data_IF_005084012249
#
_entry.id   IF_005084012249
#
_cell.length_a   1.000
_cell.length_b   1.000
_cell.length_c   1.000
_cell.angle_alpha   90.00
_cell.angle_beta   90.00
_cell.angle_gamma   90.00
#
_symmetry.space_group_name_H-M   'P 1'
#
loop_
_entity.id
_entity.type
_entity.pdbx_description
1 polymer ?
#
# COMPACT_ATOMS: atom_id res chain seq x y z
N UNK A 1 12.89 -32.15 22.48
CA UNK A 1 11.33 -31.22 22.70
C UNK A 1 11.12 -32.49 21.18
N UNK A 2 9.67 -33.36 21.92
CA UNK A 2 9.27 -34.11 21.30
C UNK A 2 8.51 -33.20 20.21
N UNK A 3 8.68 -33.72 18.79
CA UNK A 3 7.80 -33.37 17.71
C UNK A 3 7.19 -34.09 17.57
N UNK A 4 5.55 -33.52 17.91
CA UNK A 4 4.10 -34.81 18.22
C UNK A 4 3.73 -34.56 16.55
N UNK A 5 3.93 -36.10 15.85
CA UNK A 5 3.24 -35.90 14.77
C UNK A 5 2.03 -36.34 14.39
N UNK A 6 1.38 -35.15 14.87
CA UNK A 6 0.03 -34.52 14.39
C UNK A 6 -0.63 -35.10 12.93
N UNK A 7 -1.15 -35.36 12.47
CA UNK A 7 -1.92 -34.76 10.88
C UNK A 7 -3.11 -34.64 10.89
N UNK A 8 -3.53 -33.21 10.92
CA UNK A 8 -5.06 -32.59 10.92
C UNK A 8 -5.06 -33.18 9.37
N UNK A 9 -6.34 -33.13 9.31
CA UNK A 9 -6.55 -32.84 7.72
C UNK A 9 -7.06 -31.69 7.18
N UNK A 10 -6.80 -31.12 5.83
CA UNK A 10 -6.88 -29.62 5.55
C UNK A 10 -8.01 -28.99 6.01
N UNK A 11 -9.17 -29.61 6.02
CA UNK A 11 -10.42 -28.79 6.02
C UNK A 11 -10.68 -28.21 7.66
N UNK A 12 -9.79 -29.14 8.50
CA UNK A 12 -9.83 -29.20 10.16
C UNK A 12 -8.61 -27.77 10.39
N UNK A 13 -7.70 -27.59 9.37
CA UNK A 13 -7.05 -26.77 9.66
C UNK A 13 -7.42 -25.28 8.74
N UNK A 14 -8.85 -25.13 8.36
CA UNK A 14 -9.00 -23.98 7.28
C UNK A 14 -10.26 -23.17 8.61
N UNK A 15 -10.38 -24.97 8.67
CA UNK A 15 -11.73 -24.26 9.98
C UNK A 15 -11.22 -23.45 11.25
N UNK A 16 -10.27 -23.90 12.08
CA UNK A 16 -9.47 -23.48 12.99
C UNK A 16 -8.85 -22.25 12.28
N UNK A 17 -8.36 -22.07 11.25
CA UNK A 17 -7.40 -20.63 10.85
C UNK A 17 -9.00 -19.96 10.70
N UNK A 18 -9.77 -19.80 10.50
CA UNK A 18 -11.38 -19.44 10.18
C UNK A 18 -12.12 -19.26 11.66
N UNK A 19 -11.52 -19.80 12.93
CA UNK A 19 -12.56 -19.57 13.76
C UNK A 19 -11.16 -18.62 14.95
N UNK A 20 -9.81 -18.33 14.19
CA UNK A 20 -9.12 -17.59 14.66
C UNK A 20 -9.51 -16.10 14.19
N UNK A 21 -9.79 -15.89 13.34
CA UNK A 21 -10.24 -14.49 12.93
C UNK A 21 -11.31 -13.86 14.10
N UNK A 22 -12.05 -14.39 14.29
CA UNK A 22 -13.05 -14.57 15.29
C UNK A 22 -12.31 -13.93 16.84
N UNK A 23 -11.29 -14.58 16.90
CA UNK A 23 -10.04 -13.73 18.41
C UNK A 23 -9.08 -12.97 17.42
N UNK A 24 -9.47 -12.32 16.47
CA UNK A 24 -8.08 -11.60 15.84
C UNK A 24 -6.63 -11.78 16.35
N UNK A 25 -6.49 -13.25 16.00
CA UNK A 25 -5.32 -13.85 16.15
C UNK A 25 -5.14 -14.92 14.98
N UNK A 26 -4.04 -14.82 14.38
CA UNK A 26 -3.77 -15.38 13.20
C UNK A 26 -2.37 -16.54 13.75
N UNK A 27 -2.21 -17.29 12.49
CA UNK A 27 -1.59 -18.73 12.88
C UNK A 27 0.23 -18.52 12.70
N UNK A 28 1.43 -17.88 13.26
CA UNK A 28 2.55 -17.26 12.96
C UNK A 28 3.14 -18.48 11.71
N UNK A 29 2.76 -19.31 11.35
CA UNK A 29 3.25 -20.15 11.25
C UNK A 29 3.05 -20.92 9.31
N UNK A 30 2.04 -19.74 8.86
CA UNK A 30 1.82 -19.43 7.53
C UNK A 30 2.29 -18.43 7.14
N UNK A 31 2.84 -17.48 7.95
CA UNK A 31 3.47 -16.45 7.05
C UNK A 31 4.62 -16.54 7.72
N UNK A 32 5.44 -17.38 8.64
CA UNK A 32 6.93 -17.52 8.93
C UNK A 32 8.17 -17.61 7.38
N UNK A 33 7.71 -17.87 6.63
CA UNK A 33 9.00 -17.31 5.22
C UNK A 33 8.57 -16.02 4.91
N UNK A 34 7.67 -15.14 4.93
CA UNK A 34 7.41 -13.57 4.44
C UNK A 34 8.49 -13.01 5.66
N UNK A 35 8.11 -13.39 6.78
CA UNK A 35 8.27 -12.58 8.30
C UNK A 35 10.27 -12.84 8.38
N UNK A 36 10.52 -13.75 8.18
CA UNK A 36 11.98 -13.79 8.29
C UNK A 36 12.76 -13.73 6.90
N UNK A 37 12.35 -12.86 5.96
CA UNK A 37 13.17 -12.55 5.18
C UNK A 37 14.17 -12.12 5.68
N UNK A 38 15.61 -12.76 4.88
CA UNK A 38 16.91 -12.13 5.25
C UNK A 38 17.32 -10.77 5.14
N UNK A 39 17.15 -10.35 3.91
CA UNK A 39 16.93 -9.05 3.74
C UNK A 39 15.38 -8.06 3.61
N UNK A 40 15.77 -7.02 3.91
CA UNK A 40 14.20 -6.16 3.35
C UNK A 40 13.78 -5.92 2.35
N UNK A 41 12.74 -7.17 2.06
CA UNK A 41 11.88 -6.88 0.64
C UNK A 41 10.60 -5.57 0.18
N UNK A 42 11.23 -4.58 -0.23
CA UNK A 42 10.15 -3.77 -0.08
C UNK A 42 9.26 -3.52 -1.77
N UNK A 43 8.01 -3.87 -0.99
CA UNK A 43 7.31 -3.44 -2.89
C UNK A 43 7.04 -2.41 -3.18
N UNK A 44 8.06 -1.36 -2.80
CA UNK A 44 7.64 -0.08 -3.07
C UNK A 44 8.52 -0.32 -4.84
N UNK A 45 8.40 0.19 -5.84
CA UNK A 45 9.03 0.24 -7.31
C UNK A 45 9.80 1.54 -7.15
N UNK A 46 11.04 1.81 -7.58
CA UNK A 46 12.12 3.08 -8.21
C UNK A 46 10.98 3.15 -9.30
N UNK A 47 10.43 4.93 -9.37
CA UNK A 47 9.54 5.25 -10.63
C UNK A 47 9.64 6.53 -10.49
N UNK A 48 9.75 6.82 -11.62
CA UNK A 48 10.24 8.69 -12.60
C UNK A 48 9.10 9.11 -12.20
N UNK A 49 8.09 10.25 -12.25
CA UNK A 49 7.04 10.98 -12.33
C UNK A 49 7.65 12.08 -13.62
N UNK A 50 7.65 11.68 -14.98
CA UNK A 50 8.40 13.10 -15.76
C UNK A 50 7.66 14.30 -15.56
N UNK A 51 8.79 15.43 -15.56
CA UNK A 51 7.98 16.72 -15.07
C UNK A 51 6.69 17.09 -16.29
N UNK A 52 7.84 16.88 -17.76
CA UNK A 52 6.70 17.09 -18.99
C UNK A 52 5.34 16.57 -18.92
N UNK A 53 5.00 15.32 -18.69
CA UNK A 53 3.84 14.31 -18.69
C UNK A 53 3.09 14.90 -17.24
N UNK A 54 3.70 15.36 -16.04
CA UNK A 54 2.56 15.85 -14.88
C UNK A 54 2.35 17.29 -14.54
N UNK A 55 3.14 18.05 -15.52
CA UNK A 55 2.53 19.90 -15.48
C UNK A 55 0.96 19.72 -16.48
N UNK A 56 1.51 19.62 -17.30
CA UNK A 56 -0.29 19.49 -18.71
C UNK A 56 -1.19 18.79 -17.18
N UNK A 57 -0.98 17.31 -16.22
CA UNK A 57 -2.08 17.34 -15.80
C UNK A 57 -2.37 18.50 -14.23
N UNK A 58 -1.38 18.59 -13.86
CA UNK A 58 -1.40 19.56 -12.85
C UNK A 58 -2.19 20.85 -13.18
N UNK A 59 -1.87 21.46 -14.25
CA UNK A 59 -2.65 22.59 -14.41
C UNK A 59 -3.68 22.31 -14.71
N UNK A 60 -4.48 21.28 -15.82
CA UNK A 60 -5.57 20.59 -16.14
C UNK A 60 -6.84 20.55 -15.15
N UNK A 61 -6.24 20.00 -13.91
CA UNK A 61 -6.68 20.30 -12.40
C UNK A 61 -7.32 21.80 -12.23
N UNK A 62 -6.45 22.44 -12.35
CA UNK A 62 -6.60 24.01 -12.00
C UNK A 62 -8.04 24.31 -12.69
N UNK A 63 -7.94 23.74 -13.91
CA UNK A 63 -9.44 24.49 -14.47
C UNK A 63 -10.54 23.73 -14.47
N UNK A 64 -10.22 22.31 -13.25
CA UNK A 64 -11.39 21.52 -13.19
C UNK A 64 -12.07 21.12 -12.19
N UNK A 65 -11.17 21.76 -11.32
CA UNK A 65 -11.27 21.49 -10.06
C UNK A 65 -11.66 22.82 -9.55
N UNK A 66 -12.61 22.90 -8.79
CA UNK A 66 -13.61 24.25 -8.54
C UNK A 66 -12.78 24.79 -6.84
N UNK A 67 -13.03 26.38 -6.93
CA UNK A 67 -12.22 26.49 -5.71
C UNK A 67 -12.56 25.97 -4.31
N UNK A 68 -13.90 25.67 -3.97
CA UNK A 68 -13.68 24.87 -2.62
C UNK A 68 -12.78 23.51 -2.79
N UNK A 69 -12.65 22.92 -3.15
CA UNK A 69 -11.29 21.67 -2.98
C UNK A 69 -10.05 22.49 -3.75
N UNK A 70 -9.63 23.91 -3.24
CA UNK A 70 -8.62 24.30 -4.12
C UNK A 70 -7.62 24.52 -3.19
N UNK A 71 -7.97 24.46 -1.59
CA UNK A 71 -7.13 24.25 -0.62
C UNK A 71 -6.18 22.67 -0.89
N UNK A 72 -6.91 21.73 -1.14
CA UNK A 72 -6.26 20.15 -1.34
C UNK A 72 -6.18 20.06 -2.80
N UNK A 73 -6.07 21.09 -3.47
CA UNK A 73 -5.52 20.47 -5.70
C UNK A 73 -4.48 19.99 -5.15
N UNK A 74 -4.34 18.85 -4.58
CA UNK A 74 -2.94 17.90 -4.94
C UNK A 74 -2.78 16.50 -5.75
N UNK A 75 -2.18 16.69 -6.31
CA UNK A 75 -1.89 15.77 -7.09
C UNK A 75 -0.78 14.57 -6.92
N UNK A 76 -1.54 13.33 -5.95
CA UNK A 76 -0.60 12.42 -5.21
C UNK A 76 0.30 11.57 -6.27
N UNK A 77 1.65 11.61 -5.56
CA UNK A 77 2.54 10.94 -6.49
C UNK A 77 2.52 9.27 -6.13
N UNK A 78 1.79 8.41 -7.21
CA UNK A 78 1.18 6.72 -6.12
C UNK A 78 2.05 6.11 -7.18
N UNK A 79 3.12 5.51 -5.96
CA UNK A 79 4.13 4.42 -6.27
C UNK A 79 3.40 3.29 -7.28
N UNK A 80 3.47 2.43 -8.18
CA UNK A 80 2.83 1.76 -9.05
C UNK A 80 3.23 0.21 -8.16
N UNK A 81 4.14 0.07 -7.13
CA UNK A 81 4.25 -0.74 -6.69
C UNK A 81 3.79 -1.50 -5.17
N UNK A 82 2.37 -0.10 -4.98
CA UNK A 82 2.19 0.20 -3.87
C UNK A 82 0.26 -0.31 -3.66
N UNK A 83 0.11 -0.72 -5.02
CA UNK A 83 -1.44 -0.97 -4.99
C UNK A 83 -2.32 -0.07 -4.72
N UNK A 84 -2.21 1.24 -4.95
CA UNK A 84 -3.42 1.92 -4.82
C UNK A 84 -3.21 2.72 -3.75
N UNK A 85 -2.30 2.30 -2.79
CA UNK A 85 -2.08 2.72 -1.19
C UNK A 85 -1.33 4.77 -1.73
N UNK A 86 -2.54 5.78 -0.71
CA UNK A 86 -1.91 7.24 -0.47
C UNK A 86 -0.80 6.94 -0.21
N UNK A 87 0.52 6.74 -1.18
CA UNK A 87 2.55 7.14 -0.56
C UNK A 87 2.94 6.83 -1.67
N UNK A 88 4.24 7.63 -1.79
CA UNK A 88 5.25 7.95 -2.64
C UNK A 88 6.18 6.54 -2.60
N UNK A 89 6.41 6.52 -1.30
CA UNK A 89 7.68 5.70 -0.65
C UNK A 89 6.94 4.76 0.41
N UNK A 90 7.34 4.21 1.35
CA UNK A 90 7.03 2.92 1.99
C UNK A 90 6.67 3.63 3.15
N UNK A 91 7.30 4.99 3.57
CA UNK A 91 7.21 6.30 4.52
C UNK A 91 6.94 7.73 4.40
N UNK A 92 6.99 7.70 2.90
CA UNK A 92 6.95 9.83 2.77
C UNK A 92 5.61 9.57 1.68
N UNK A 93 4.80 10.60 1.82
CA UNK A 93 4.33 11.24 0.67
C UNK A 93 4.59 12.50 0.24
N UNK A 94 4.41 12.30 -1.29
CA UNK A 94 4.46 13.28 -2.27
C UNK A 94 3.56 13.74 -3.01
N UNK A 95 3.67 14.78 -3.38
CA UNK A 95 2.55 15.34 -4.66
C UNK A 95 2.97 16.79 -4.88
N UNK A 96 1.99 17.08 -6.01
CA UNK A 96 2.72 18.47 -6.77
C UNK A 96 0.61 19.12 -6.54
N UNK A 97 0.94 20.61 -6.13
CA UNK A 97 -0.01 21.72 -5.82
C UNK A 97 0.31 22.59 -6.88
N UNK A 98 -1.14 23.16 -7.51
CA UNK A 98 -0.90 23.88 -8.62
C UNK A 98 -1.70 25.29 -8.00
N UNK A 99 -1.33 26.41 -7.41
CA UNK A 99 -2.12 27.58 -6.48
C UNK A 99 -2.01 28.16 -7.96
N UNK A 100 -3.41 29.05 -8.39
CA UNK A 100 -3.45 30.50 -9.41
C UNK A 100 -3.06 31.65 -8.27
N UNK A 101 -3.01 32.17 -9.09
CA UNK A 101 -2.55 34.13 -8.52
C UNK A 101 -3.93 34.08 -8.62
N UNK A 102 -4.28 35.08 -7.05
CA UNK A 102 -5.39 36.05 -6.11
C UNK A 102 -6.15 35.13 -5.48
#
# INVERSE_FOLDING_TARGET
VEVSNKQSTTEELQTYYKELEAHNVAPLWTVLGDIQAREPVSKVKPYVWPWKDIRPQAIRASELVGTEQAERRVLRLMNPGLGGRTATTQTLFGGIQTVLPG
#
